data_IF_776178095666
#
_entry.id   IF_776178095666
#
_cell.length_a   1.000
_cell.length_b   1.000
_cell.length_c   1.000
_cell.angle_alpha   90.00
_cell.angle_beta   90.00
_cell.angle_gamma   90.00
#
_symmetry.space_group_name_H-M   'P 1'
#
loop_
_entity.id
_entity.type
_entity.pdbx_description
1 polymer ?
#
# COMPACT_ATOMS: atom_id res chain seq x y z
N UNK A 1 3.02 8.48 5.42
CA UNK A 1 2.15 9.15 5.01
C UNK A 1 0.80 7.63 5.33
N UNK A 2 -0.03 8.18 6.18
CA UNK A 2 -0.41 6.86 6.47
C UNK A 2 -2.05 6.46 4.95
N UNK A 3 -2.24 5.57 4.70
CA UNK A 3 -3.39 4.98 3.91
C UNK A 3 -4.57 4.41 5.03
N UNK A 4 -5.82 4.31 4.41
CA UNK A 4 -6.54 3.78 5.01
C UNK A 4 -6.40 2.17 4.94
N UNK A 5 -7.64 1.66 5.78
CA UNK A 5 -7.38 -0.06 5.35
C UNK A 5 -7.91 0.05 4.05
N UNK A 6 -7.40 -1.40 3.58
CA UNK A 6 -7.53 -1.97 1.96
C UNK A 6 -7.92 -0.63 0.75
N UNK A 7 -7.14 0.76 1.36
CA UNK A 7 -6.58 1.74 0.05
C UNK A 7 -5.49 1.11 -0.62
N UNK A 8 -5.38 1.33 -1.58
CA UNK A 8 -3.97 0.76 -2.40
C UNK A 8 -3.48 2.01 -3.06
N UNK A 9 -2.19 2.13 -3.08
CA UNK A 9 -1.26 2.80 -3.95
C UNK A 9 -0.01 2.55 -4.36
N UNK A 10 0.29 2.76 -5.88
CA UNK A 10 1.35 1.86 -6.95
C UNK A 10 1.88 3.32 -7.35
N UNK A 11 2.95 2.87 -6.81
CA UNK A 11 4.13 4.28 -6.68
C UNK A 11 5.26 3.71 -8.10
N UNK A 12 5.87 4.68 -8.74
CA UNK A 12 6.99 4.13 -9.78
C UNK A 12 8.11 4.01 -8.93
N UNK A 13 8.43 4.90 -8.05
CA UNK A 13 9.30 5.42 -7.11
C UNK A 13 9.03 6.17 -6.14
N UNK A 14 10.04 5.95 -5.19
CA UNK A 14 10.22 6.59 -3.67
C UNK A 14 10.66 5.97 -2.38
N UNK A 15 10.40 6.93 -1.24
CA UNK A 15 11.46 6.57 -0.15
C UNK A 15 10.94 5.22 0.54
N UNK A 16 11.37 5.30 1.65
CA UNK A 16 10.81 4.21 2.88
C UNK A 16 9.92 4.40 3.65
N UNK A 17 9.03 5.59 3.70
CA UNK A 17 7.81 5.86 4.33
C UNK A 17 7.67 5.98 5.44
N UNK A 18 8.60 5.79 6.32
CA UNK A 18 8.68 4.93 8.15
C UNK A 18 8.49 3.67 7.71
N UNK A 19 8.70 2.66 7.20
CA UNK A 19 8.60 1.39 6.95
C UNK A 19 9.81 0.45 7.40
N UNK A 20 10.08 -0.18 7.97
CA UNK A 20 11.56 -0.86 8.43
C UNK A 20 12.01 -1.42 7.58
N UNK A 21 10.74 -2.53 7.15
CA UNK A 21 11.31 -3.62 6.02
C UNK A 21 11.41 -2.74 4.34
N UNK A 22 10.98 -1.93 4.43
CA UNK A 22 11.26 -1.08 3.40
C UNK A 22 12.38 -0.04 3.02
N UNK A 23 13.04 0.33 4.28
CA UNK A 23 14.38 0.65 4.16
C UNK A 23 15.09 -0.32 4.41
N UNK A 24 15.30 -1.20 5.02
CA UNK A 24 16.27 -2.44 4.47
C UNK A 24 16.09 -2.89 3.17
N UNK A 25 15.52 -2.97 2.40
CA UNK A 25 14.91 -3.28 1.25
C UNK A 25 16.23 -2.38 0.63
N UNK A 26 15.82 -0.83 0.63
CA UNK A 26 16.56 0.28 0.39
C UNK A 26 18.14 0.43 0.69
N UNK A 27 18.67 -0.06 1.92
CA UNK A 27 19.55 -0.34 2.16
C UNK A 27 20.44 -1.20 1.65
N UNK A 28 19.84 -2.56 1.01
CA UNK A 28 20.12 -3.46 0.58
C UNK A 28 20.82 -3.48 -0.88
N UNK A 29 20.23 -2.20 -1.20
CA UNK A 29 20.12 -1.68 -2.90
C UNK A 29 21.07 -0.56 -2.82
N UNK A 30 21.83 -0.49 -2.09
CA UNK A 30 22.93 0.38 -2.36
C UNK A 30 22.37 1.63 -1.94
N UNK A 31 21.62 2.04 -1.25
CA UNK A 31 20.27 3.41 -1.24
C UNK A 31 19.56 3.38 -2.49
N UNK A 32 19.11 2.58 -3.76
CA UNK A 32 18.29 2.35 -4.69
C UNK A 32 17.02 2.80 -4.14
N UNK A 33 16.12 3.71 -4.88
CA UNK A 33 14.74 3.90 -4.80
C UNK A 33 14.01 4.30 -6.01
N UNK A 34 15.16 3.68 -7.13
CA UNK A 34 13.77 3.85 -8.52
C UNK A 34 13.52 2.72 -8.63
N UNK A 35 12.96 1.90 -7.76
CA UNK A 35 11.61 0.94 -7.90
C UNK A 35 10.36 1.07 -7.88
N UNK A 36 9.22 -0.16 -8.00
CA UNK A 36 8.09 0.31 -8.27
C UNK A 36 7.89 -0.43 -7.08
N UNK A 37 6.71 0.36 -6.38
CA UNK A 37 6.10 -0.50 -5.25
C UNK A 37 4.55 -0.35 -4.95
N UNK A 38 3.71 -1.20 -4.80
CA UNK A 38 2.12 -1.22 -4.25
C UNK A 38 2.57 -1.63 -2.71
N UNK A 39 1.69 -0.33 -2.26
CA UNK A 39 1.05 0.06 -1.05
C UNK A 39 0.01 -0.18 -0.32
N UNK A 40 -0.29 -1.01 0.08
CA UNK A 40 -1.79 -1.54 1.03
C UNK A 40 -1.76 -0.81 2.36
N UNK A 41 -2.71 0.09 2.29
CA UNK A 41 -3.07 0.43 4.32
C UNK A 41 -3.75 0.06 4.72
N UNK A 42 -3.75 -0.66 6.08
CA UNK A 42 -3.65 -1.28 7.24
C UNK A 42 -4.31 -0.68 7.62
N UNK A 43 -4.90 1.05 7.40
CA UNK A 43 -4.97 1.99 8.54
C UNK A 43 -3.89 2.94 9.42
N UNK A 44 -4.83 3.40 11.11
CA UNK A 44 -3.44 4.00 11.37
C UNK A 44 -4.59 3.33 12.95
N UNK A 45 -3.34 3.59 13.80
CA UNK A 45 -3.72 3.09 15.15
C UNK A 45 -4.54 4.04 16.15
N UNK A 46 -5.47 3.35 16.65
CA UNK A 46 -6.69 3.72 17.25
C UNK A 46 -6.23 4.93 18.58
N UNK A 47 -6.41 6.48 18.55
CA UNK A 47 -5.73 7.43 19.85
C UNK A 47 -5.09 7.09 20.15
N UNK A 48 -4.09 6.59 21.10
CA UNK A 48 -2.51 6.45 21.77
C UNK A 48 -2.62 5.24 21.69
N UNK A 49 -3.05 4.47 20.79
CA UNK A 49 -2.43 2.91 21.04
C UNK A 49 -0.55 2.58 20.31
N UNK A 50 -0.14 2.03 21.20
CA UNK A 50 1.49 1.65 20.70
C UNK A 50 1.33 1.12 18.66
N UNK A 51 2.13 1.67 17.98
CA UNK A 51 2.13 1.35 16.71
C UNK A 51 2.69 0.02 16.03
N UNK A 52 3.35 -0.78 17.33
CA UNK A 52 4.23 -1.95 17.28
C UNK A 52 2.96 -2.61 17.93
N UNK A 53 2.16 -2.67 18.43
CA UNK A 53 1.20 -3.33 19.19
C UNK A 53 -0.25 -3.34 17.95
N UNK A 54 -0.27 -2.31 17.37
CA UNK A 54 -1.67 -2.67 16.32
C UNK A 54 -1.33 -3.44 14.88
N UNK A 55 0.41 -3.39 14.80
CA UNK A 55 0.75 -4.22 13.69
C UNK A 55 0.90 -5.36 13.93
N UNK A 56 0.36 -6.00 15.35
CA UNK A 56 0.50 -7.67 15.69
C UNK A 56 -1.03 -7.85 15.77
N UNK A 57 -1.86 -6.73 15.74
CA UNK A 57 -2.70 -7.35 15.87
C UNK A 57 -3.42 -7.86 14.86
N UNK A 58 -5.08 -8.70 15.18
CA UNK A 58 -5.92 -9.55 14.07
C UNK A 58 -6.77 -8.04 13.40
N UNK A 59 -6.73 -8.36 12.01
CA UNK A 59 -7.91 -7.41 11.75
C UNK A 59 -9.45 -7.89 12.18
N UNK A 60 -9.75 -6.79 12.64
CA UNK A 60 -11.60 -7.19 12.61
C UNK A 60 -12.11 -7.83 11.53
N UNK A 61 -13.51 -8.41 11.39
CA UNK A 61 -14.30 -8.36 10.42
C UNK A 61 -14.31 -8.15 9.17
N UNK A 62 -14.61 -6.58 9.63
CA UNK A 62 -14.85 -5.81 8.62
C UNK A 62 -13.82 -5.72 7.99
N UNK A 63 -12.72 -5.13 8.79
CA UNK A 63 -10.99 -4.82 7.68
C UNK A 63 -10.78 -5.79 7.39
N UNK A 64 -10.86 -7.16 7.46
CA UNK A 64 -10.72 -8.04 7.14
C UNK A 64 -11.30 -8.47 5.12
N UNK A 65 -12.38 -8.18 5.46
CA UNK A 65 -13.12 -7.76 3.76
C UNK A 65 -12.84 -6.90 3.11
N UNK A 66 -12.15 -5.81 3.46
CA UNK A 66 -11.53 -4.52 2.61
C UNK A 66 -9.97 -4.98 2.03
N UNK A 67 -9.49 -5.61 3.01
CA UNK A 67 -8.29 -6.22 2.94
C UNK A 67 -8.01 -7.28 1.78
N UNK A 68 -8.89 -7.97 1.93
CA UNK A 68 -9.16 -9.18 1.31
C UNK A 68 -9.57 -8.85 -0.63
N UNK A 69 -10.97 -7.32 -0.06
CA UNK A 69 -10.87 -6.91 -1.78
C UNK A 69 -9.34 -5.82 -1.89
N UNK A 70 -8.83 -5.80 -1.27
CA UNK A 70 -7.73 -4.96 -2.06
C UNK A 70 -6.32 -5.51 -2.12
N UNK A 71 -6.56 -7.25 -1.86
CA UNK A 71 -5.54 -7.67 -2.37
C UNK A 71 -5.53 -8.41 -3.68
N UNK A 72 -7.28 -8.76 -3.95
CA UNK A 72 -7.17 -8.98 -5.24
C UNK A 72 -6.94 -8.11 -6.28
N UNK A 73 -7.65 -6.95 -6.05
CA UNK A 73 -7.39 -5.54 -6.89
C UNK A 73 -5.41 -5.28 -7.37
N UNK A 74 -5.11 -6.02 -6.01
CA UNK A 74 -3.37 -5.42 -5.73
C UNK A 74 -2.47 -6.97 -7.00
N UNK A 75 -3.64 -7.46 -6.83
CA UNK A 75 -2.94 -8.86 -7.68
C UNK A 75 -3.47 -8.28 -9.29
N UNK A 76 -4.67 -7.51 -9.78
CA UNK A 76 -4.86 -7.58 -11.24
C UNK A 76 -3.76 -5.78 -11.42
N UNK A 77 -3.06 -5.35 -10.36
CA UNK A 77 -2.30 -3.87 -10.10
C UNK A 77 -0.89 -4.46 -10.56
N UNK A 78 -0.85 -5.40 -10.37
CA UNK A 78 0.84 -6.42 -9.98
C UNK A 78 0.64 -6.84 -11.49
N UNK A 79 -0.17 -7.61 -12.30
CA UNK A 79 -0.05 -8.67 -13.30
C UNK A 79 -0.20 -7.16 -14.30
N UNK A 80 -0.90 -5.97 -14.29
CA UNK A 80 -0.94 -5.39 -15.11
C UNK A 80 0.19 -4.28 -15.14
N UNK A 81 0.96 -4.06 -14.20
CA UNK A 81 2.01 -3.37 -14.52
C UNK A 81 3.25 -4.01 -14.84
N UNK A 82 3.01 -5.48 -14.58
CA UNK A 82 4.28 -6.43 -15.03
C UNK A 82 4.23 -6.60 -16.35
N UNK A 83 3.11 -6.78 -17.06
CA UNK A 83 2.53 -6.99 -18.70
C UNK A 83 2.49 -5.83 -19.16
N UNK A 84 2.66 -4.32 -18.71
CA UNK A 84 2.55 -3.28 -19.80
C UNK A 84 3.29 -2.21 -19.41
N UNK A 85 3.50 -2.16 -18.24
CA UNK A 85 4.65 -1.38 -17.37
C UNK A 85 3.76 -0.19 -16.88
N UNK A 86 4.23 1.12 -16.71
CA UNK A 86 2.91 1.83 -16.07
C UNK A 86 2.82 2.71 -17.40
N UNK A 87 1.88 2.20 -17.90
CA UNK A 87 0.95 2.51 -18.57
C UNK A 87 -0.40 3.67 -17.77
N UNK A 88 -1.46 4.25 -18.49
CA UNK A 88 -2.67 4.90 -18.52
C UNK A 88 -3.28 4.09 -17.52
N UNK A 89 -3.55 2.42 -17.70
CA UNK A 89 -4.10 2.14 -16.95
C UNK A 89 -3.82 1.95 -15.31
N UNK A 90 -2.07 2.21 -14.93
CA UNK A 90 -1.86 2.42 -13.91
C UNK A 90 -2.52 3.47 -12.99
N UNK A 91 -2.22 4.47 -13.87
CA UNK A 91 -2.92 5.84 -13.09
C UNK A 91 -4.45 6.19 -13.20
N UNK A 92 -5.03 5.21 -13.75
CA UNK A 92 -6.53 5.18 -13.81
C UNK A 92 -6.48 4.14 -12.25
N UNK A 93 -6.14 3.09 -11.80
CA UNK A 93 -5.67 2.52 -11.00
C UNK A 93 -6.34 3.14 -9.48
N UNK A 94 -4.82 4.11 -9.57
CA UNK A 94 -4.59 5.46 -8.76
C UNK A 94 -5.34 6.10 -8.47
N UNK A 95 -6.15 6.89 -9.77
CA UNK A 95 -7.58 7.77 -9.25
C UNK A 95 -8.31 6.53 -9.15
N UNK A 96 -8.82 5.73 -8.88
CA UNK A 96 -9.79 4.87 -7.94
C UNK A 96 -9.87 4.65 -6.84
N UNK A 97 -8.38 4.04 -6.71
CA UNK A 97 -8.27 4.27 -4.83
C UNK A 97 -8.14 5.72 -4.38
N UNK A 98 -7.63 6.81 -5.05
CA UNK A 98 -7.75 8.30 -4.59
C UNK A 98 -9.24 8.02 -3.86
N UNK A 99 -10.78 7.97 -4.74
CA UNK A 99 -11.39 8.17 -4.31
C UNK A 99 -12.02 7.31 -3.75
N UNK A 100 -11.42 6.03 -3.04
CA UNK A 100 -11.75 5.36 -2.00
C UNK A 100 -10.72 6.08 -0.90
N UNK A 101 -10.08 6.51 -0.70
CA UNK A 101 -9.53 6.92 -0.04
C UNK A 101 -9.88 8.42 0.92
N UNK A 102 -11.07 9.36 -0.38
CA UNK A 102 -11.41 10.28 0.01
C UNK A 102 -12.98 10.35 0.77
N UNK A 103 -13.67 8.76 0.61
CA UNK A 103 -14.69 8.33 1.14
C UNK A 103 -14.85 8.31 2.60
N UNK A 104 -13.63 7.83 2.66
CA UNK A 104 -13.58 7.23 4.62
C UNK A 104 -13.30 8.15 5.61
#
# INVERSE_FOLDING_TARGET
MSLPNGVLRLQRKGGHGRHNGLQNVIEHLDGCREFPRLSIGIGSPPGKMDTRAFLLQKFSSEERIQIDTALEQGVDAVRTLVLKGFSGSIERFNLVQKYKFNRA
#
